data_IF_625595697286
#
_entry.id   IF_625595697286
#
_cell.length_a   1.000
_cell.length_b   1.000
_cell.length_c   1.000
_cell.angle_alpha   90.00
_cell.angle_beta   90.00
_cell.angle_gamma   90.00
#
_symmetry.space_group_name_H-M   'P 1'
#
loop_
_entity.id
_entity.type
_entity.pdbx_description
1 polymer ?
#
# COMPACT_ATOMS: atom_id res chain seq x y z
N UNK A 1 63.62 33.61 -19.37
CA UNK A 1 62.73 33.00 -19.90
C UNK A 1 62.00 32.33 -18.89
N UNK A 2 60.66 32.70 -19.05
CA UNK A 2 59.08 32.34 -18.53
C UNK A 2 58.92 31.04 -19.24
N UNK A 3 58.97 30.46 -18.05
CA UNK A 3 57.88 29.01 -17.78
C UNK A 3 56.66 28.83 -17.43
N UNK A 4 55.63 29.25 -18.04
CA UNK A 4 53.68 29.13 -17.67
C UNK A 4 53.56 28.03 -17.14
N UNK A 5 53.32 27.60 -15.96
CA UNK A 5 52.66 25.95 -15.75
C UNK A 5 51.64 26.19 -16.11
N UNK A 6 50.82 25.22 -16.62
CA UNK A 6 49.26 25.38 -17.61
C UNK A 6 48.28 25.08 -16.38
N UNK A 7 47.74 26.69 -15.81
CA UNK A 7 46.76 26.25 -15.07
C UNK A 7 45.04 26.13 -15.73
N UNK A 8 45.26 24.76 -16.57
CA UNK A 8 44.14 24.13 -17.11
C UNK A 8 43.54 22.62 -16.92
N UNK A 9 44.19 21.99 -15.74
CA UNK A 9 43.99 20.54 -15.86
C UNK A 9 42.86 20.71 -14.66
N UNK A 10 42.36 21.80 -14.33
CA UNK A 10 41.57 21.42 -12.83
C UNK A 10 40.55 22.14 -13.22
N UNK A 11 40.36 22.85 -14.45
CA UNK A 11 38.63 23.35 -15.01
C UNK A 11 37.32 22.56 -14.89
N UNK A 12 38.22 21.31 -15.82
CA UNK A 12 37.48 20.15 -16.72
C UNK A 12 36.68 19.59 -15.57
N UNK A 13 37.08 19.06 -14.25
CA UNK A 13 36.16 17.92 -13.55
C UNK A 13 35.30 18.86 -12.54
N UNK A 14 35.17 20.52 -13.22
CA UNK A 14 33.88 20.48 -12.43
C UNK A 14 32.65 20.33 -13.09
N UNK A 15 32.41 19.85 -14.37
CA UNK A 15 31.44 19.60 -15.59
C UNK A 15 31.00 18.24 -15.63
N UNK A 16 31.52 17.38 -14.62
CA UNK A 16 31.02 15.97 -15.18
C UNK A 16 29.96 15.61 -14.07
N UNK A 17 29.88 15.86 -12.74
CA UNK A 17 28.80 15.42 -11.59
C UNK A 17 27.90 16.28 -11.76
N UNK A 18 26.97 16.90 -12.64
CA UNK A 18 25.96 16.96 -13.36
C UNK A 18 25.01 16.22 -14.28
N UNK A 19 25.81 15.01 -13.81
CA UNK A 19 24.63 13.67 -14.64
C UNK A 19 22.88 14.09 -13.77
N UNK A 20 22.37 14.96 -14.51
CA UNK A 20 20.94 14.55 -13.83
C UNK A 20 20.46 13.40 -13.53
N UNK A 21 20.27 12.99 -12.55
CA UNK A 21 19.57 12.19 -12.06
C UNK A 21 18.47 12.32 -12.48
N UNK A 22 18.06 11.74 -13.51
CA UNK A 22 16.56 11.85 -13.81
C UNK A 22 16.48 10.55 -13.34
N UNK A 23 15.04 10.99 -12.26
CA UNK A 23 14.36 9.93 -11.78
C UNK A 23 13.44 9.70 -13.19
N UNK A 24 13.07 9.22 -14.07
CA UNK A 24 12.15 8.29 -14.90
C UNK A 24 10.96 8.19 -14.40
N UNK A 25 10.20 9.17 -14.02
CA UNK A 25 8.99 8.94 -13.72
C UNK A 25 7.88 8.66 -14.83
N UNK A 26 8.59 7.47 -15.82
CA UNK A 26 7.63 7.23 -17.29
C UNK A 26 6.69 5.98 -16.10
N UNK A 27 5.78 6.13 -16.91
CA UNK A 27 4.69 4.62 -16.69
C UNK A 27 5.44 3.29 -17.14
N UNK A 28 6.01 3.24 -18.08
CA UNK A 28 7.17 1.92 -18.95
C UNK A 28 7.97 1.42 -17.73
N UNK A 29 8.05 2.19 -16.52
CA UNK A 29 9.84 1.92 -15.51
C UNK A 29 9.35 0.40 -15.29
N UNK A 30 8.37 0.53 -14.90
CA UNK A 30 7.85 -1.12 -14.17
C UNK A 30 7.63 -2.32 -15.22
N UNK A 31 7.22 -1.97 -16.67
CA UNK A 31 6.63 -2.23 -17.45
C UNK A 31 7.91 -3.13 -18.49
N UNK A 32 9.30 -2.86 -17.90
CA UNK A 32 10.62 -3.28 -18.35
C UNK A 32 11.31 -3.66 -17.46
N UNK A 33 11.17 -3.19 -15.71
CA UNK A 33 11.55 -4.28 -15.35
C UNK A 33 10.87 -5.26 -14.71
N UNK A 34 9.57 -5.43 -14.66
CA UNK A 34 8.77 -6.69 -14.14
C UNK A 34 7.86 -6.97 -15.40
N UNK A 35 8.13 -7.41 -16.38
CA UNK A 35 7.36 -7.79 -17.71
C UNK A 35 5.83 -8.31 -17.22
N UNK A 36 6.17 -9.41 -16.52
CA UNK A 36 5.02 -10.10 -16.29
C UNK A 36 4.25 -9.82 -15.50
N UNK A 37 4.50 -8.87 -14.45
CA UNK A 37 4.07 -8.28 -13.06
C UNK A 37 2.34 -8.20 -13.43
N UNK A 38 1.88 -7.98 -14.25
CA UNK A 38 0.25 -7.76 -14.42
C UNK A 38 -0.66 -8.97 -14.72
N UNK A 39 0.24 -9.65 -15.50
CA UNK A 39 -0.40 -11.06 -16.38
C UNK A 39 -0.24 -12.06 -14.77
N UNK A 40 0.78 -12.01 -14.42
CA UNK A 40 1.03 -12.80 -12.57
C UNK A 40 -0.05 -12.39 -11.77
N UNK A 41 -0.21 -11.10 -11.68
CA UNK A 41 -1.33 -10.73 -10.82
C UNK A 41 -2.36 -10.80 -10.76
N UNK A 42 -2.60 -10.73 -12.15
CA UNK A 42 -4.70 -11.19 -12.75
C UNK A 42 -4.85 -12.15 -12.85
N UNK A 43 -3.74 -13.41 -13.12
CA UNK A 43 -4.10 -14.84 -13.19
C UNK A 43 -4.17 -15.26 -11.36
N UNK A 44 -3.13 -15.00 -10.62
CA UNK A 44 -3.22 -15.26 -9.18
C UNK A 44 -4.62 -15.00 -8.26
N UNK A 45 -5.01 -13.47 -8.97
CA UNK A 45 -6.01 -12.76 -7.87
C UNK A 45 -7.52 -12.58 -8.72
N UNK A 46 -7.39 -12.43 -10.38
CA UNK A 46 -8.76 -12.06 -11.04
C UNK A 46 -9.25 -11.18 -11.06
N UNK A 47 -8.16 -9.81 -10.86
CA UNK A 47 -9.31 -8.83 -10.18
C UNK A 47 -9.11 -7.65 -11.51
N UNK A 48 -9.98 -6.72 -11.32
CA UNK A 48 -9.69 -6.04 -12.47
C UNK A 48 -8.45 -4.84 -12.91
N UNK A 49 -8.29 -4.45 -13.70
CA UNK A 49 -7.26 -3.76 -14.42
C UNK A 49 -7.25 -2.08 -14.70
N UNK A 50 -6.37 -1.44 -13.84
CA UNK A 50 -6.65 0.03 -14.27
C UNK A 50 -5.48 0.71 -14.31
N UNK A 51 -5.28 2.01 -14.92
CA UNK A 51 -4.12 2.37 -15.56
C UNK A 51 -3.61 3.62 -13.47
N UNK A 52 -2.57 3.54 -13.20
CA UNK A 52 -2.01 3.80 -11.97
C UNK A 52 -2.03 5.26 -12.43
N UNK A 53 -1.94 6.21 -11.67
CA UNK A 53 -1.58 7.58 -11.55
C UNK A 53 0.03 7.56 -11.13
N UNK A 54 0.64 8.26 -11.83
CA UNK A 54 2.09 8.09 -11.37
C UNK A 54 2.79 9.29 -11.34
N UNK A 55 4.21 9.23 -10.31
CA UNK A 55 4.72 10.61 -10.70
C UNK A 55 4.59 11.09 -8.72
N UNK A 56 4.05 10.01 -7.63
CA UNK A 56 4.17 10.17 -6.50
C UNK A 56 6.07 10.24 -5.96
N UNK A 57 6.22 11.25 -5.07
CA UNK A 57 7.33 10.98 -4.56
C UNK A 57 7.44 10.50 -2.92
N UNK A 58 8.90 9.71 -2.24
CA UNK A 58 8.69 9.41 -1.26
C UNK A 58 8.59 10.74 0.04
N UNK A 59 7.90 10.24 1.03
CA UNK A 59 8.48 11.54 2.23
C UNK A 59 9.24 11.01 2.67
N UNK A 60 10.40 12.04 3.51
CA UNK A 60 11.74 12.17 4.28
C UNK A 60 11.10 11.63 5.86
N UNK A 61 9.38 11.63 6.35
CA UNK A 61 9.30 11.69 7.35
C UNK A 61 7.83 10.91 7.20
N UNK A 62 7.72 10.14 8.68
CA UNK A 62 6.04 9.32 9.04
C UNK A 62 5.88 10.17 10.15
N UNK A 63 4.60 10.15 10.65
CA UNK A 63 3.93 10.46 11.33
C UNK A 63 2.79 8.98 12.25
N UNK A 64 3.05 8.92 13.30
CA UNK A 64 2.85 7.74 14.05
C UNK A 64 1.39 8.27 14.64
N UNK A 65 1.07 9.50 14.84
CA UNK A 65 0.00 10.33 15.40
C UNK A 65 -1.18 10.00 13.98
N UNK A 66 -0.67 10.56 13.12
CA UNK A 66 -1.25 10.48 11.79
C UNK A 66 -1.96 8.59 12.05
N UNK A 67 -1.13 8.39 11.74
CA UNK A 67 -1.61 6.81 11.73
C UNK A 67 -2.48 6.10 12.20
N UNK A 68 -2.37 6.74 13.75
CA UNK A 68 -3.20 6.40 15.03
C UNK A 68 -4.68 6.47 14.65
N UNK A 69 -5.02 8.31 14.25
CA UNK A 69 -6.08 8.71 14.10
C UNK A 69 -6.94 8.21 13.00
N UNK A 70 -6.16 8.19 11.85
CA UNK A 70 -6.60 8.36 10.03
C UNK A 70 -6.72 6.78 9.81
N UNK A 71 -6.21 5.76 10.40
CA UNK A 71 -6.73 4.55 9.78
C UNK A 71 -7.98 3.79 10.68
N UNK A 72 -9.08 3.86 9.73
CA UNK A 72 -10.08 2.93 10.47
C UNK A 72 -9.69 1.56 11.29
N UNK A 73 -10.16 1.48 12.69
CA UNK A 73 -10.43 0.41 13.50
C UNK A 73 -11.29 -0.61 12.87
N UNK A 74 -10.99 -1.68 12.77
CA UNK A 74 -12.30 -2.78 12.78
C UNK A 74 -13.71 -2.71 13.38
N UNK A 75 -13.58 -1.89 14.55
CA UNK A 75 -14.66 -2.08 15.58
C UNK A 75 -15.33 -0.56 15.06
N UNK A 76 -15.19 0.34 14.06
CA UNK A 76 -15.99 1.51 13.84
C UNK A 76 -17.40 1.00 13.31
N UNK A 77 -18.24 2.30 13.83
CA UNK A 77 -19.75 1.95 13.60
C UNK A 77 -19.69 2.82 11.92
N UNK A 78 -20.88 2.62 10.97
CA UNK A 78 -20.97 2.96 9.92
C UNK A 78 -20.69 4.42 9.47
N UNK A 79 -20.83 5.13 10.80
CA UNK A 79 -20.82 6.61 10.91
C UNK A 79 -19.36 7.04 10.58
N UNK A 80 -18.82 6.69 11.75
CA UNK A 80 -17.59 6.84 12.04
C UNK A 80 -16.62 6.37 10.92
N UNK A 81 -16.69 5.60 10.26
CA UNK A 81 -16.05 4.73 8.98
C UNK A 81 -16.54 5.80 7.77
N UNK A 82 -17.18 5.87 7.49
CA UNK A 82 -17.85 7.25 6.45
C UNK A 82 -17.25 8.59 6.92
N UNK A 83 -17.64 9.10 7.87
CA UNK A 83 -16.34 10.46 8.22
C UNK A 83 -14.79 10.20 8.45
N UNK A 84 -14.21 8.85 8.44
CA UNK A 84 -13.21 9.18 8.24
C UNK A 84 -12.66 8.60 6.65
N UNK A 85 -13.01 8.14 6.10
CA UNK A 85 -13.22 8.34 4.48
C UNK A 85 -13.32 9.45 3.62
N UNK A 86 -14.63 10.57 4.55
CA UNK A 86 -14.89 11.74 3.91
C UNK A 86 -13.77 12.59 4.32
N UNK A 87 -13.08 12.66 5.48
CA UNK A 87 -11.50 13.78 5.50
C UNK A 87 -10.86 12.42 4.79
N UNK A 88 -10.64 11.65 3.75
CA UNK A 88 -9.29 11.73 3.13
C UNK A 88 -10.20 12.33 1.28
N UNK A 89 -11.55 13.04 1.43
CA UNK A 89 -12.10 13.18 0.07
C UNK A 89 -12.38 12.21 -0.34
N UNK A 90 -12.86 11.13 0.31
CA UNK A 90 -13.95 9.92 -0.48
C UNK A 90 -15.03 9.96 -0.26
N UNK A 91 -15.66 9.73 -1.03
CA UNK A 91 -17.27 9.31 -0.88
C UNK A 91 -17.41 7.84 0.12
N UNK A 92 -19.02 7.86 0.79
CA UNK A 92 -19.58 6.19 0.55
C UNK A 92 -19.20 5.35 -0.44
N UNK A 93 -19.66 5.63 -2.09
CA UNK A 93 -19.26 4.99 -2.38
C UNK A 93 -17.91 4.40 -2.93
N UNK A 94 -16.99 5.33 -2.43
CA UNK A 94 -15.77 5.26 -2.42
C UNK A 94 -15.20 4.10 -1.17
N UNK A 95 -15.94 4.44 -0.02
CA UNK A 95 -15.83 3.75 0.71
C UNK A 95 -16.23 2.08 0.70
N UNK A 96 -17.27 1.94 -0.04
CA UNK A 96 -18.04 0.33 0.08
C UNK A 96 -17.00 0.06 -1.49
N UNK A 97 -17.02 0.71 -2.02
CA UNK A 97 -15.67 -0.14 -3.19
C UNK A 97 -14.45 -0.67 -2.94
N UNK A 98 -13.82 0.24 -1.94
CA UNK A 98 -12.20 0.17 -1.26
C UNK A 98 -12.35 -1.13 -0.44
N UNK A 99 -14.26 -0.90 0.64
CA UNK A 99 -14.01 -2.35 1.88
C UNK A 99 -14.35 -3.99 0.93
N UNK A 100 -14.35 -3.71 -0.35
CA UNK A 100 -14.21 -4.91 -1.47
C UNK A 100 -12.67 -5.38 -1.51
N UNK A 101 -11.54 -4.71 -1.03
CA UNK A 101 -10.33 -5.17 -0.76
C UNK A 101 -10.44 -6.58 0.21
N UNK A 102 -11.10 -6.41 1.05
CA UNK A 102 -11.27 -7.53 2.35
C UNK A 102 -11.77 -9.19 1.29
N UNK A 103 -12.07 -9.08 -0.16
CA UNK A 103 -12.10 -10.35 -0.92
C UNK A 103 -10.82 -10.98 -1.04
N UNK A 104 -9.97 -10.49 -0.39
CA UNK A 104 -8.57 -11.42 -0.18
C UNK A 104 -7.77 -11.06 1.00
N UNK A 105 -6.57 -11.83 1.37
CA UNK A 105 -5.87 -11.74 2.66
C UNK A 105 -6.80 -12.62 3.92
N UNK A 106 -5.77 -12.06 4.81
CA UNK A 106 -6.17 -12.54 6.42
C UNK A 106 -6.03 -11.55 7.23
N UNK A 107 -7.21 -12.22 8.30
CA UNK A 107 -7.11 -11.15 9.28
C UNK A 107 -6.70 -11.90 10.72
N UNK A 108 -6.00 -10.98 11.68
CA UNK A 108 -5.88 -11.34 12.95
C UNK A 108 -7.34 -11.85 13.87
N UNK A 109 -7.36 -12.87 14.69
CA UNK A 109 -8.28 -13.23 15.28
C UNK A 109 -8.65 -12.00 16.19
N UNK A 110 -7.48 -11.16 16.96
CA UNK A 110 -7.74 -10.40 18.00
C UNK A 110 -9.13 -8.82 16.47
N UNK A 111 -8.82 -8.96 15.97
CA UNK A 111 -9.58 -7.58 15.19
C UNK A 111 -11.18 -8.23 15.19
N UNK A 112 -11.59 -9.21 15.26
CA UNK A 112 -13.04 -9.63 14.60
C UNK A 112 -13.63 -10.26 15.93
N UNK A 113 -12.65 -11.14 16.84
CA UNK A 113 -13.06 -11.44 18.24
C UNK A 113 -14.42 -11.47 18.69
N UNK A 114 -14.32 -10.07 19.07
CA UNK A 114 -15.68 -9.84 19.97
C UNK A 114 -16.86 -9.33 19.00
N UNK A 115 -16.98 -9.29 17.83
CA UNK A 115 -18.18 -9.62 16.78
C UNK A 115 -18.16 -11.15 17.08
N UNK A 116 -17.44 -11.92 16.79
CA UNK A 116 -17.82 -13.57 17.03
C UNK A 116 -18.74 -13.46 18.51
N UNK A 117 -18.47 -13.28 19.31
CA UNK A 117 -18.53 -13.39 20.71
C UNK A 117 -19.72 -12.95 21.07
N UNK A 118 -20.13 -11.60 20.89
CA UNK A 118 -20.64 -10.76 21.43
C UNK A 118 -22.14 -9.72 20.09
N UNK A 119 -21.81 -10.31 19.18
CA UNK A 119 -22.68 -9.51 17.92
C UNK A 119 -23.63 -10.42 17.95
N UNK A 120 -25.11 -10.17 17.63
CA UNK A 120 -26.18 -10.77 17.70
C UNK A 120 -26.52 -10.97 16.11
N UNK A 121 -26.13 -9.81 15.02
CA UNK A 121 -25.78 -9.95 13.54
C UNK A 121 -24.85 -10.49 12.99
N UNK A 122 -24.41 -11.61 13.08
CA UNK A 122 -23.45 -12.74 12.46
C UNK A 122 -24.14 -14.12 12.52
N UNK A 123 -24.26 -14.53 10.92
CA UNK A 123 -24.48 -15.82 10.87
C UNK A 123 -23.92 -16.53 11.58
N UNK A 124 -24.09 -17.55 12.54
CA UNK A 124 -23.93 -18.46 13.60
C UNK A 124 -22.98 -19.65 12.32
N UNK A 125 -23.35 -19.69 11.55
CA UNK A 125 -22.34 -20.68 10.72
C UNK A 125 -21.52 -20.30 10.08
N UNK A 126 -20.96 -19.03 10.34
CA UNK A 126 -19.45 -18.55 10.03
C UNK A 126 -18.71 -18.76 11.46
N UNK A 127 -18.56 -19.13 12.03
CA UNK A 127 -18.66 -19.18 13.51
C UNK A 127 -18.13 -21.20 13.13
N UNK A 128 -18.90 -22.06 12.98
CA UNK A 128 -18.44 -23.05 12.69
C UNK A 128 -16.84 -23.38 11.76
N UNK A 129 -17.14 -22.50 10.55
CA UNK A 129 -16.17 -22.35 9.38
C UNK A 129 -14.52 -21.73 9.42
N UNK A 130 -14.93 -20.58 10.68
CA UNK A 130 -13.52 -20.06 11.73
C UNK A 130 -13.10 -20.71 12.75
N UNK A 131 -13.84 -21.80 12.98
CA UNK A 131 -13.42 -22.66 14.80
C UNK A 131 -12.86 -23.34 13.85
N UNK A 132 -13.14 -24.35 12.75
CA UNK A 132 -12.60 -25.70 12.16
C UNK A 132 -10.96 -25.28 11.14
N UNK A 133 -11.52 -24.00 10.40
CA UNK A 133 -9.85 -23.28 9.72
C UNK A 133 -8.71 -23.49 10.94
N UNK A 134 -8.91 -23.17 11.95
CA UNK A 134 -8.41 -22.92 13.18
C UNK A 134 -7.36 -24.31 13.67
N UNK A 135 -8.37 -25.18 13.31
CA UNK A 135 -7.30 -27.13 13.43
C UNK A 135 -6.97 -27.57 12.01
N UNK A 136 -7.00 -26.80 10.92
CA UNK A 136 -6.12 -27.20 9.83
C UNK A 136 -5.10 -26.20 9.54
N UNK A 137 -5.05 -25.69 9.72
CA UNK A 137 -3.43 -24.96 9.94
C UNK A 137 -2.61 -24.64 10.94
N UNK A 138 -1.71 -25.52 10.81
CA UNK A 138 -0.51 -25.53 11.79
C UNK A 138 0.77 -24.42 11.51
N UNK A 139 0.77 -23.37 12.45
CA UNK A 139 1.81 -22.93 12.11
C UNK A 139 1.94 -21.73 11.21
N UNK A 140 1.63 -20.27 11.29
CA UNK A 140 2.14 -19.22 11.94
C UNK A 140 0.91 -18.05 12.59
N UNK A 141 1.39 -18.54 13.92
CA UNK A 141 1.36 -17.31 14.96
C UNK A 141 1.97 -17.78 16.03
N UNK A 142 3.61 -16.77 15.57
CA UNK A 142 4.39 -16.60 16.79
C UNK A 142 4.02 -14.41 16.53
#
# INVERSE_FOLDING_TARGET
MASHKPLACSVLAFFFAASLVSAQLTANFYDKSCPNALYTIQTALGGPTWVVNLGRRDSMTASLDTANNDIPAPTLDLSDLTKLFSNKGLSTTDMIALSGGHTIGQARCVNFRDRIYSETNIDTSLYLVIIIERRSVPFMMQ
#
